data_IF_291862164470
#
_entry.id   IF_291862164470
#
_cell.length_a   1.000
_cell.length_b   1.000
_cell.length_c   1.000
_cell.angle_alpha   90.00
_cell.angle_beta   90.00
_cell.angle_gamma   90.00
#
_symmetry.space_group_name_H-M   'P 1'
#
loop_
_entity.id
_entity.type
_entity.pdbx_description
1 polymer ?
#
# COMPACT_ATOMS: atom_id res chain seq x y z
N UNK A 1 15.41 -7.28 11.16
CA UNK A 1 14.58 -7.39 10.07
C UNK A 1 13.08 -7.43 11.45
N UNK A 2 12.39 -6.53 10.90
CA UNK A 2 11.36 -5.91 11.03
C UNK A 2 10.02 -6.39 10.38
N UNK A 3 8.45 -7.34 10.96
CA UNK A 3 7.68 -8.00 10.12
C UNK A 3 6.38 -6.87 10.79
N UNK A 4 5.94 -6.42 9.33
CA UNK A 4 4.69 -5.57 9.85
C UNK A 4 3.23 -6.20 9.59
N UNK A 5 2.63 -6.82 10.05
CA UNK A 5 1.43 -7.47 10.03
C UNK A 5 0.02 -6.79 9.97
N UNK A 6 -0.70 -6.64 9.27
CA UNK A 6 -1.65 -5.81 8.78
C UNK A 6 -2.24 -5.89 7.59
N UNK A 7 -3.18 -4.65 7.65
CA UNK A 7 -3.71 -4.30 6.36
C UNK A 7 -3.20 -3.92 5.06
N UNK A 8 -3.45 -4.07 3.70
CA UNK A 8 -2.70 -3.53 2.70
C UNK A 8 -4.39 -3.28 2.16
N UNK A 9 -5.13 -1.93 1.05
CA UNK A 9 -5.49 -1.33 0.70
C UNK A 9 -5.42 -0.28 -0.52
N UNK A 10 -6.42 0.20 -1.26
CA UNK A 10 -6.87 1.13 -2.36
C UNK A 10 -7.84 2.14 -2.08
N UNK A 11 -7.05 3.16 -1.06
CA UNK A 11 -7.43 4.71 -1.16
C UNK A 11 -7.94 5.17 -2.42
N UNK A 12 -9.34 5.20 -2.77
CA UNK A 12 -9.81 6.00 -3.36
C UNK A 12 -10.38 7.60 -3.22
N UNK A 13 -9.21 7.64 -3.81
CA UNK A 13 -8.77 9.61 -3.54
C UNK A 13 -9.35 10.76 -4.80
N UNK A 14 -10.61 11.53 -4.17
CA UNK A 14 -11.13 12.28 -4.94
C UNK A 14 -10.02 13.34 -5.79
N UNK A 15 -9.96 13.69 -6.92
CA UNK A 15 -9.69 13.89 -7.52
C UNK A 15 -9.98 15.93 -7.55
N UNK A 16 -11.19 16.27 -6.84
CA UNK A 16 -11.80 17.21 -7.00
C UNK A 16 -12.76 17.62 -5.87
N UNK A 17 -14.28 18.05 -5.89
CA UNK A 17 -14.88 18.43 -5.10
C UNK A 17 -16.11 17.87 -5.61
N UNK A 18 -17.09 17.77 -5.13
CA UNK A 18 -18.31 16.97 -5.16
C UNK A 18 -18.83 15.19 -5.50
N UNK A 19 -19.64 14.87 -5.15
CA UNK A 19 -20.18 13.54 -4.69
C UNK A 19 -19.34 12.46 -6.51
N UNK A 20 -19.48 13.21 -7.63
CA UNK A 20 -19.14 12.83 -8.56
C UNK A 20 -17.94 13.57 -9.56
N UNK A 21 -16.83 13.48 -8.12
CA UNK A 21 -15.39 13.63 -8.59
C UNK A 21 -15.08 12.86 -8.88
N UNK A 22 -14.01 12.41 -10.14
CA UNK A 22 -13.04 10.92 -10.29
C UNK A 22 -12.53 10.78 -9.34
N UNK A 23 -12.24 9.59 -8.95
CA UNK A 23 -11.78 8.83 -8.34
C UNK A 23 -10.20 7.87 -8.35
N UNK A 24 -8.62 8.85 -7.65
CA UNK A 24 -7.93 7.81 -8.30
C UNK A 24 -7.05 6.96 -6.86
N UNK A 25 -7.34 5.62 -7.41
CA UNK A 25 -7.08 4.74 -6.71
C UNK A 25 -5.11 5.23 -6.15
N UNK A 26 -5.21 4.83 -4.87
CA UNK A 26 -3.73 5.16 -4.04
C UNK A 26 -3.68 4.01 -3.10
N UNK A 27 -2.22 3.30 -3.04
CA UNK A 27 -1.64 2.05 -2.51
C UNK A 27 -2.02 2.79 -0.86
N UNK A 28 -2.59 2.00 -0.27
CA UNK A 28 -2.48 2.50 0.98
C UNK A 28 -2.92 1.42 2.11
N UNK A 29 -3.16 1.72 3.50
CA UNK A 29 -2.83 0.97 4.71
C UNK A 29 -1.88 1.43 5.46
N UNK A 30 -2.42 1.77 6.80
CA UNK A 30 -1.41 2.32 8.19
C UNK A 30 -0.11 0.99 8.14
N UNK A 31 -0.33 -0.35 8.25
CA UNK A 31 0.33 -1.12 8.33
C UNK A 31 1.27 -1.59 6.70
N UNK A 32 0.64 -1.31 5.99
CA UNK A 32 1.36 -1.52 4.47
C UNK A 32 2.22 -0.06 4.41
N UNK A 33 1.33 1.23 4.68
CA UNK A 33 2.03 2.70 4.37
C UNK A 33 4.17 2.61 5.63
N UNK A 34 3.57 1.65 6.83
CA UNK A 34 4.45 1.36 7.65
C UNK A 34 5.99 0.79 7.21
N UNK A 35 5.31 -0.83 6.12
CA UNK A 35 6.52 -1.36 5.66
C UNK A 35 7.51 -0.58 4.53
N UNK A 36 6.17 0.49 3.65
CA UNK A 36 6.62 0.69 2.31
C UNK A 36 7.87 1.69 3.29
N UNK A 37 7.50 2.60 4.74
CA UNK A 37 8.61 3.73 4.78
C UNK A 37 9.22 2.88 5.70
N UNK A 38 9.66 1.84 6.08
CA UNK A 38 10.44 1.02 6.77
C UNK A 38 11.81 0.43 5.59
N UNK A 39 11.09 -0.14 4.07
CA UNK A 39 11.89 -0.46 3.29
C UNK A 39 12.58 0.63 2.86
N UNK A 40 12.16 2.00 2.84
CA UNK A 40 12.86 3.34 2.18
C UNK A 40 13.81 3.86 2.98
N UNK A 41 13.83 3.60 4.16
CA UNK A 41 14.77 3.64 5.03
C UNK A 41 16.01 2.73 5.26
N UNK A 42 15.72 1.92 4.34
CA UNK A 42 17.16 0.40 4.36
C UNK A 42 16.63 -0.04 5.73
N UNK A 43 15.77 -0.28 6.11
CA UNK A 43 15.90 -0.87 7.43
C UNK A 43 14.79 -2.42 6.78
N UNK A 44 16.03 -3.80 6.45
CA UNK A 44 15.03 -4.91 6.68
C UNK A 44 13.11 -5.10 6.84
N UNK A 45 12.86 -5.39 6.10
CA UNK A 45 11.33 -5.34 6.55
C UNK A 45 10.66 -6.41 5.53
N UNK A 46 9.72 -6.99 6.38
CA UNK A 46 8.69 -8.15 5.52
C UNK A 46 7.35 -7.52 6.09
N UNK A 47 6.58 -7.65 5.12
CA UNK A 47 5.22 -7.23 5.44
C UNK A 47 4.19 -8.94 4.69
N UNK A 48 3.43 -9.05 6.33
CA UNK A 48 1.99 -10.16 6.23
C UNK A 48 1.21 -9.77 6.40
N UNK A 49 0.53 -9.84 5.23
CA UNK A 49 -1.24 -9.64 5.19
C UNK A 49 -1.28 -10.91 4.22
N UNK A 50 -3.00 -10.91 4.35
CA UNK A 50 -3.62 -11.45 2.95
C UNK A 50 -3.73 -9.89 1.85
N UNK A 51 -2.87 -10.17 0.39
CA UNK A 51 -3.48 -9.20 -0.61
C UNK A 51 -4.33 -10.24 -1.53
N UNK A 52 -4.95 -9.56 -3.02
CA UNK A 52 -5.92 -10.28 -3.85
C UNK A 52 -4.82 -10.14 -4.66
N UNK A 53 -5.40 -11.33 -5.23
CA UNK A 53 -4.78 -12.00 -6.33
C UNK A 53 -4.92 -10.99 -8.45
N UNK A 54 -5.82 -9.95 -7.60
CA UNK A 54 -6.28 -8.72 -9.18
C UNK A 54 -5.24 -7.95 -9.44
N UNK A 55 -5.24 -6.63 -10.59
CA UNK A 55 -4.50 -5.76 -10.26
C UNK A 55 -3.68 -4.97 -9.53
N UNK A 56 -5.40 -4.50 -8.51
CA UNK A 56 -5.01 -3.92 -7.28
C UNK A 56 -3.84 -4.36 -5.92
N UNK A 57 -4.09 -5.72 -6.33
CA UNK A 57 -3.44 -6.68 -5.11
C UNK A 57 -1.79 -6.91 -5.81
N UNK A 58 -1.62 -6.88 -7.19
CA UNK A 58 -0.01 -6.62 -7.22
C UNK A 58 0.25 -5.80 -7.43
N UNK A 59 -0.37 -4.48 -7.91
CA UNK A 59 0.48 -3.27 -7.52
C UNK A 59 1.12 -2.68 -6.08
N UNK A 60 -0.04 -3.23 -5.45
CA UNK A 60 0.21 -3.49 -3.75
C UNK A 60 1.40 -3.95 -3.37
N UNK A 61 1.72 -5.27 -4.01
CA UNK A 61 3.13 -6.20 -3.48
C UNK A 61 4.41 -5.87 -4.83
N UNK A 62 3.85 -4.73 -5.49
CA UNK A 62 5.02 -4.30 -6.13
C UNK A 62 5.29 -2.67 -5.58
N UNK A 63 4.41 -1.74 -4.89
CA UNK A 63 4.44 -1.21 -4.26
C UNK A 63 5.92 -1.43 -3.29
N UNK A 64 5.22 -2.44 -1.86
CA UNK A 64 6.47 -2.84 -1.54
C UNK A 64 7.73 -3.80 -1.81
N UNK A 65 7.39 -4.15 -2.69
CA UNK A 65 9.21 -4.63 -3.85
C UNK A 65 10.11 -3.55 -4.09
N UNK A 66 9.50 -2.70 -4.54
CA UNK A 66 10.03 -0.75 -4.98
C UNK A 66 10.65 -0.01 -3.63
N UNK A 67 10.17 -0.41 -2.35
CA UNK A 67 10.35 0.52 -1.43
C UNK A 67 11.68 -0.30 -0.85
N UNK A 68 12.20 -1.52 -0.78
CA UNK A 68 13.38 -1.98 -0.39
C UNK A 68 12.24 -3.08 1.18
#
# INVERSE_FOLDING_TARGET
MIVVAGEALIDLVPQGVGALADLKPALGGGPYNTAVALGRLGSPAAFCSRTSRDAFGEALLDGLRRAG
#
